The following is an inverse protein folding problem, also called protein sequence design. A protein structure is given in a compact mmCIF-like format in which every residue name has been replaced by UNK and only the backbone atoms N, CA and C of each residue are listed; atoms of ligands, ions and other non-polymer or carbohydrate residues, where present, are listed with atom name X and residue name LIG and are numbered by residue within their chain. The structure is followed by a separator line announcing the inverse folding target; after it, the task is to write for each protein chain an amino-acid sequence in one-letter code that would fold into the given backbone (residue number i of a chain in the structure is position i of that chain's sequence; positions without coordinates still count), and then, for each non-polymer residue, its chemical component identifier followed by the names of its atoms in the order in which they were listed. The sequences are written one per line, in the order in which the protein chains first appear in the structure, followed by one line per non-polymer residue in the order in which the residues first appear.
data_IF_453951879178
#
_entry.id   IF_453951879178
#
_cell.length_a   1.000
_cell.length_b   1.000
_cell.length_c   1.000
_cell.angle_alpha   90.00
_cell.angle_beta   90.00
_cell.angle_gamma   90.00
#
_symmetry.space_group_name_H-M   'P 1'
#
loop_
_entity.id
_entity.type
_entity.pdbx_description
1 polymer ?
#
# COMPACT_ATOMS: atom_id res chain seq x y z
N UNK A 1 4.08 -9.47 11.35
CA UNK A 1 2.71 -9.02 10.28
C UNK A 1 1.68 -8.41 11.03
N UNK A 2 0.64 -9.75 11.85
CA UNK A 2 -0.52 -9.49 12.26
C UNK A 2 -0.21 -8.05 13.53
N UNK A 3 0.65 -8.36 14.93
CA UNK A 3 0.83 -6.85 15.40
C UNK A 3 1.38 -6.04 15.20
N UNK A 4 1.76 -6.05 14.16
CA UNK A 4 2.09 -4.68 13.28
C UNK A 4 1.49 -4.24 12.65
N UNK A 5 0.23 -4.29 11.77
CA UNK A 5 -0.82 -4.16 11.36
C UNK A 5 -2.16 -4.02 12.36
N UNK A 6 -2.33 -4.53 13.48
CA UNK A 6 -3.02 -4.00 14.41
C UNK A 6 -2.34 -2.61 14.95
N UNK A 7 -1.25 -2.45 15.82
CA UNK A 7 -0.98 -1.27 15.96
C UNK A 7 -1.13 0.12 14.59
N UNK A 8 -0.87 -0.21 13.41
CA UNK A 8 -1.24 0.17 12.41
C UNK A 8 -2.31 0.69 12.18
N UNK A 9 -3.32 0.03 12.05
CA UNK A 9 -5.06 0.67 12.20
C UNK A 9 -5.16 1.42 13.27
N UNK A 10 -4.38 0.74 14.34
CA UNK A 10 -4.95 1.74 15.78
C UNK A 10 -4.48 3.33 15.23
N UNK A 11 -3.75 3.72 14.83
CA UNK A 11 -2.85 5.22 14.20
C UNK A 11 -3.28 5.45 12.89
N UNK A 12 -4.08 4.88 11.64
CA UNK A 12 -4.11 4.85 10.59
C UNK A 12 -2.37 5.00 9.61
N UNK A 13 -2.19 4.93 8.49
CA UNK A 13 -1.20 5.60 7.63
C UNK A 13 -0.56 6.69 7.71
N UNK A 14 0.27 6.70 7.66
CA UNK A 14 0.50 8.86 8.07
C UNK A 14 0.78 9.11 6.32
N UNK A 15 1.31 10.08 5.87
CA UNK A 15 0.96 10.54 4.21
C UNK A 15 2.07 11.55 3.99
N UNK A 16 2.34 11.64 2.89
CA UNK A 16 3.64 12.16 2.46
C UNK A 16 4.14 13.82 2.90
N UNK A 17 2.91 14.48 3.30
CA UNK A 17 3.14 16.00 3.87
C UNK A 17 3.36 15.98 5.56
N UNK A 18 3.00 14.64 6.15
CA UNK A 18 3.22 14.60 7.61
C UNK A 18 2.10 15.08 8.74
N UNK A 19 1.09 15.93 7.62
CA UNK A 19 -0.21 16.32 8.56
C UNK A 19 -1.10 15.59 8.92
N UNK A 20 -1.94 15.89 9.83
CA UNK A 20 -3.34 15.14 9.88
C UNK A 20 -3.98 14.91 8.87
N UNK A 21 -4.19 13.35 8.12
CA UNK A 21 -4.89 13.00 7.55
C UNK A 21 -6.44 12.82 7.27
N UNK A 22 -7.13 13.22 8.82
CA UNK A 22 -8.82 12.91 8.47
C UNK A 22 -9.74 13.74 8.16
N UNK A 23 -9.40 14.78 7.84
CA UNK A 23 -10.35 15.73 6.55
C UNK A 23 -10.10 15.15 5.21
N UNK A 24 -9.40 14.25 4.89
CA UNK A 24 -9.27 14.03 3.35
C UNK A 24 -8.71 12.50 3.56
N UNK A 25 -9.43 11.55 4.20
CA UNK A 25 -9.07 9.51 4.16
C UNK A 25 -10.99 9.38 3.06
N UNK A 26 -10.11 8.55 2.45
CA UNK A 26 -10.76 7.64 1.52
C UNK A 26 -10.62 6.43 1.24
N UNK A 27 -11.58 5.97 0.96
CA UNK A 27 -11.69 4.14 1.14
C UNK A 27 -10.54 3.52 0.70
N UNK A 28 -9.85 2.46 1.35
CA UNK A 28 -8.67 1.78 1.20
C UNK A 28 -9.19 1.05 -0.33
N UNK A 29 -10.52 0.46 -0.71
CA UNK A 29 -11.10 0.05 -1.82
C UNK A 29 -12.00 0.78 -2.13
N UNK A 30 -11.84 1.28 -3.46
CA UNK A 30 -11.13 0.69 -4.85
C UNK A 30 -9.72 1.05 -4.92
N UNK A 31 -9.65 2.33 -4.25
CA UNK A 31 -7.98 3.14 -4.25
C UNK A 31 -7.04 2.36 -4.26
N UNK A 32 -6.57 1.86 -2.65
CA UNK A 32 -5.33 1.37 -2.73
C UNK A 32 -5.13 0.03 -2.64
N UNK A 33 -6.37 -0.62 -3.28
CA UNK A 33 -7.11 -2.13 -3.70
C UNK A 33 -6.17 -2.03 -4.96
N UNK A 34 -6.58 -1.36 -6.06
CA UNK A 34 -6.21 -1.22 -7.42
C UNK A 34 -4.71 -0.59 -7.65
N UNK A 35 -3.91 0.33 -6.55
CA UNK A 35 -2.34 0.46 -6.83
C UNK A 35 -1.96 -0.41 -6.58
N UNK A 36 -1.79 -1.03 -5.30
CA UNK A 36 -1.45 -2.59 -5.12
C UNK A 36 -1.46 -3.67 -5.58
N UNK A 37 -2.62 -4.06 -6.59
CA UNK A 37 -2.40 -4.72 -7.66
C UNK A 37 -1.26 -4.02 -9.47
N UNK A 38 -1.15 -2.94 -9.18
CA UNK A 38 -0.56 -3.02 -10.56
C UNK A 38 0.65 -2.91 -10.03
N UNK A 39 0.83 -2.34 -8.62
CA UNK A 39 2.57 -2.58 -8.02
C UNK A 39 3.27 -3.54 -8.19
N UNK A 40 2.35 -4.49 -8.16
CA UNK A 40 2.22 -6.40 -7.88
C UNK A 40 2.47 -6.62 -8.82
N UNK A 41 1.88 -6.69 -10.22
CA UNK A 41 2.25 -7.10 -11.22
C UNK A 41 3.65 -6.27 -11.72
N UNK A 42 3.78 -5.27 -11.40
CA UNK A 42 4.88 -4.32 -11.79
C UNK A 42 6.27 -5.20 -11.55
N UNK A 43 6.43 -5.59 -10.05
CA UNK A 43 7.36 -6.11 -9.37
C UNK A 43 7.42 -7.67 -9.69
N UNK A 44 6.36 -8.32 -9.69
CA UNK A 44 6.41 -9.83 -10.84
C UNK A 44 6.87 -9.68 -11.90
N UNK A 45 6.83 -8.54 -12.62
CA UNK A 45 7.31 -8.57 -14.23
C UNK A 45 9.03 -8.42 -13.91
N UNK A 46 9.06 -7.62 -13.18
CA UNK A 46 10.78 -7.54 -12.82
C UNK A 46 11.31 -8.81 -12.43
N UNK A 47 10.37 -9.32 -11.51
CA UNK A 47 11.32 -10.57 -10.72
C UNK A 47 10.95 -11.90 -11.94
N UNK A 48 10.09 -11.91 -13.22
CA UNK A 48 10.04 -12.79 -14.11
C UNK A 48 10.85 -12.98 -14.98
N UNK A 49 11.10 -10.94 -15.42
CA UNK A 49 12.16 -11.06 -16.56
C UNK A 49 13.94 -11.69 -15.55
N UNK A 50 14.01 -11.27 -14.31
CA UNK A 50 15.31 -11.78 -13.69
C UNK A 50 15.23 -12.95 -13.85
N UNK A 51 14.62 -13.94 -13.32
CA UNK A 51 14.02 -15.24 -13.27
C UNK A 51 14.30 -15.86 -14.93
N UNK A 52 13.83 -15.52 -15.89
CA UNK A 52 14.19 -16.37 -17.34
C UNK A 52 14.93 -16.01 -18.11
N UNK A 53 15.64 -14.87 -17.44
CA UNK A 53 17.36 -14.63 -17.93
C UNK A 53 18.38 -14.98 -17.59
#
# INVERSE_FOLDING_TARGET
TLIHLTFLHETGSNNPLGLASDSDKIPFHPYFSLKDILGFITILLFLTTLALF
#
